data_IF_176265782110
#
_entry.id   IF_176265782110
#
_cell.length_a   1.000
_cell.length_b   1.000
_cell.length_c   1.000
_cell.angle_alpha   90.00
_cell.angle_beta   90.00
_cell.angle_gamma   90.00
#
_symmetry.space_group_name_H-M   'P 1'
#
loop_
_entity.id
_entity.type
_entity.pdbx_description
1 polymer ?
#
# COMPACT_ATOMS: atom_id res chain seq x y z
N UNK A 1 -5.39 -11.06 18.76
CA UNK A 1 -4.19 -11.19 18.46
C UNK A 1 -3.63 -12.22 17.36
N UNK A 2 -3.99 -13.60 17.81
CA UNK A 2 -3.45 -14.93 16.92
C UNK A 2 -3.69 -14.67 15.49
N UNK A 3 -5.28 -14.40 15.24
CA UNK A 3 -5.49 -13.83 14.13
C UNK A 3 -4.53 -13.20 12.86
N UNK A 4 -4.03 -12.06 13.96
CA UNK A 4 -3.22 -11.00 12.94
C UNK A 4 -2.08 -11.51 12.89
N UNK A 5 -1.89 -12.21 13.87
CA UNK A 5 0.02 -12.57 13.74
C UNK A 5 0.34 -13.72 12.78
N UNK A 6 -0.81 -14.24 12.55
CA UNK A 6 -0.71 -15.65 11.67
C UNK A 6 -0.84 -14.99 10.09
N UNK A 7 -0.80 -13.55 9.50
CA UNK A 7 -1.11 -12.77 8.88
C UNK A 7 0.20 -12.31 8.30
N UNK A 8 1.24 -12.82 9.23
CA UNK A 8 2.95 -12.03 8.86
C UNK A 8 3.73 -13.65 8.51
N UNK A 9 3.03 -14.56 8.11
CA UNK A 9 3.65 -15.73 8.06
C UNK A 9 4.34 -15.43 6.43
N UNK A 10 5.36 -15.56 5.87
CA UNK A 10 6.04 -15.22 4.73
C UNK A 10 5.82 -16.84 3.62
N UNK A 11 5.44 -16.11 2.55
CA UNK A 11 5.29 -17.10 1.54
C UNK A 11 6.49 -17.72 1.45
N UNK A 12 6.23 -19.61 1.20
CA UNK A 12 7.12 -20.66 1.04
C UNK A 12 8.37 -19.99 -0.05
N UNK A 13 7.70 -19.33 -0.69
CA UNK A 13 9.21 -18.84 -1.99
C UNK A 13 9.45 -17.30 -2.05
N UNK A 14 9.44 -16.72 -0.82
CA UNK A 14 9.32 -15.76 -0.80
C UNK A 14 11.15 -14.75 -1.18
N UNK A 15 11.69 -15.80 -1.34
CA UNK A 15 13.14 -15.40 -1.48
C UNK A 15 13.06 -15.01 -3.19
N UNK A 16 12.24 -15.90 -4.10
CA UNK A 16 12.05 -15.09 -5.45
C UNK A 16 11.40 -14.10 -5.50
N UNK A 17 10.34 -13.54 -4.94
CA UNK A 17 10.17 -12.23 -4.56
C UNK A 17 10.95 -11.39 -3.59
N UNK A 18 12.07 -11.42 -2.75
CA UNK A 18 12.75 -10.49 -2.41
C UNK A 18 13.98 -10.57 -3.83
N UNK A 19 14.26 -11.49 -4.60
CA UNK A 19 14.97 -11.38 -5.88
C UNK A 19 14.45 -10.62 -6.90
N UNK A 20 13.56 -10.43 -7.47
CA UNK A 20 12.90 -9.55 -8.23
C UNK A 20 12.81 -8.16 -7.75
N UNK A 21 12.76 -7.52 -6.47
CA UNK A 21 12.33 -6.59 -5.73
C UNK A 21 14.23 -6.40 -5.68
N UNK A 22 14.85 -6.92 -5.18
CA UNK A 22 16.13 -6.24 -5.26
C UNK A 22 17.14 -6.09 -6.60
N UNK A 23 16.78 -6.91 -7.43
CA UNK A 23 17.14 -6.72 -8.72
C UNK A 23 16.29 -5.19 -9.48
N UNK A 24 15.35 -4.79 -9.07
CA UNK A 24 14.65 -3.48 -9.20
C UNK A 24 14.80 -2.61 -8.35
N UNK A 25 15.94 -2.82 -7.43
CA UNK A 25 16.46 -1.97 -6.57
C UNK A 25 14.91 -1.34 -5.70
N UNK A 26 14.18 -2.11 -5.42
CA UNK A 26 13.06 -1.48 -4.02
C UNK A 26 13.91 -2.07 -3.31
N UNK A 27 13.91 -1.07 -2.37
CA UNK A 27 14.58 -1.32 -0.96
C UNK A 27 13.49 -0.32 -0.31
N UNK A 28 12.54 -0.17 -0.28
CA UNK A 28 11.34 -0.01 0.21
C UNK A 28 10.30 0.66 -0.41
N UNK A 29 8.99 0.28 0.31
CA UNK A 29 7.80 0.34 0.28
C UNK A 29 7.42 1.96 0.76
N UNK A 30 6.20 2.73 0.11
CA UNK A 30 5.66 3.79 0.72
C UNK A 30 3.91 3.84 1.22
N UNK A 31 3.84 4.64 2.08
CA UNK A 31 2.31 4.88 2.35
C UNK A 31 1.95 6.09 2.66
N UNK A 32 1.15 7.15 2.23
CA UNK A 32 0.80 8.44 2.43
C UNK A 32 -0.20 8.74 2.83
N UNK A 33 -0.72 9.13 4.58
CA UNK A 33 -1.71 9.51 5.24
C UNK A 33 -1.08 11.34 5.65
N UNK A 34 -2.28 11.54 6.46
CA UNK A 34 -2.58 12.81 7.01
C UNK A 34 -1.98 12.29 8.29
N UNK A 35 -1.43 13.36 8.75
CA UNK A 35 -0.67 13.80 9.49
C UNK A 35 -0.75 13.80 11.00
N UNK A 36 -2.24 13.80 10.95
CA UNK A 36 -3.23 13.84 11.81
C UNK A 36 -3.40 12.35 12.60
N UNK A 37 -3.52 11.14 11.45
CA UNK A 37 -3.57 9.91 11.66
C UNK A 37 -2.55 9.30 12.49
N UNK A 38 -1.13 9.61 12.35
CA UNK A 38 0.05 9.40 13.27
C UNK A 38 -0.40 9.11 14.51
N UNK A 39 -0.96 9.65 15.53
CA UNK A 39 -1.23 8.95 16.99
C UNK A 39 -1.87 8.07 16.98
N UNK A 40 -2.67 8.19 15.91
CA UNK A 40 -3.59 6.71 16.27
C UNK A 40 -2.77 5.52 15.24
N UNK A 41 -1.94 5.48 14.56
CA UNK A 41 -0.83 4.54 13.75
C UNK A 41 0.18 4.18 15.38
N UNK A 42 0.33 5.29 15.80
CA UNK A 42 1.08 4.76 17.16
C UNK A 42 0.18 4.16 18.44
N UNK A 43 -0.76 4.39 18.30
CA UNK A 43 -1.62 4.13 19.39
C UNK A 43 -2.08 2.72 19.64
N UNK A 44 -2.42 2.11 18.09
CA UNK A 44 -2.92 1.01 17.75
C UNK A 44 -2.20 0.15 16.98
N UNK A 45 -0.65 0.08 17.61
CA UNK A 45 1.00 -0.09 17.09
C UNK A 45 0.20 -0.38 15.59
N UNK A 46 0.01 -0.31 14.52
CA UNK A 46 -0.07 -0.69 13.20
C UNK A 46 -0.87 0.16 12.10
N UNK A 47 -0.40 -0.03 10.85
CA UNK A 47 -1.59 0.58 9.62
C UNK A 47 -2.49 -0.81 9.50
N UNK A 48 -4.12 -0.35 9.92
CA UNK A 48 -4.72 -1.31 9.40
C UNK A 48 -5.53 -0.80 8.21
N UNK A 49 -6.48 -1.96 7.49
CA UNK A 49 -7.25 -1.78 6.61
C UNK A 49 -8.59 -0.97 6.98
N UNK A 50 -9.63 -0.26 6.31
CA UNK A 50 -10.54 0.75 6.90
C UNK A 50 -11.51 -0.41 7.68
N UNK A 51 -11.54 -1.42 6.38
CA UNK A 51 -12.71 -2.41 6.91
C UNK A 51 -12.54 -3.14 8.54
N UNK A 52 -11.12 -3.77 8.67
CA UNK A 52 -10.56 -3.99 9.83
C UNK A 52 -10.46 -3.02 11.05
N UNK A 53 -10.59 -1.35 10.68
CA UNK A 53 -11.00 -0.11 11.59
C UNK A 53 -12.39 -0.02 11.79
N UNK A 54 -13.07 -0.02 10.86
CA UNK A 54 -14.93 0.18 11.22
C UNK A 54 -15.17 -1.18 11.83
N UNK A 55 -14.92 -2.18 11.65
CA UNK A 55 -15.23 -3.55 12.32
C UNK A 55 -14.82 -3.70 14.05
N UNK A 56 -13.68 -2.92 14.30
CA UNK A 56 -12.84 -2.92 15.54
C UNK A 56 -13.03 -1.54 16.19
N UNK A 57 -13.85 -0.84 15.77
CA UNK A 57 -14.23 1.10 16.16
C UNK A 57 -12.76 1.37 16.42
N UNK A 58 -11.50 1.33 15.60
CA UNK A 58 -10.49 1.63 15.62
C UNK A 58 -10.49 3.40 15.02
N UNK A 59 -10.60 4.12 15.80
CA UNK A 59 -10.84 5.86 15.35
C UNK A 59 -9.56 6.07 14.44
N UNK A 60 -9.76 6.70 13.38
CA UNK A 60 -9.17 7.20 12.19
C UNK A 60 -9.34 8.50 12.03
N UNK A 61 -8.34 9.62 12.61
CA UNK A 61 -9.28 11.30 12.35
C UNK A 61 -9.82 11.64 10.66
N UNK A 62 -9.04 10.99 9.95
CA UNK A 62 -9.20 11.13 8.45
C UNK A 62 -8.90 10.21 7.43
N UNK A 63 -9.65 9.26 7.53
CA UNK A 63 -9.60 7.64 7.02
C UNK A 63 -9.69 8.31 5.79
N UNK A 64 -8.59 7.53 4.93
CA UNK A 64 -8.48 7.55 3.46
C UNK A 64 -9.63 7.25 2.40
N UNK A 65 -9.71 7.64 1.62
CA UNK A 65 -10.78 7.13 0.65
C UNK A 65 -12.27 7.54 0.54
N UNK A 66 -12.78 7.80 -0.43
CA UNK A 66 -14.29 8.37 0.05
C UNK A 66 -15.13 6.97 -0.20
N UNK A 67 -16.60 7.64 0.17
CA UNK A 67 -17.73 6.47 -0.17
C UNK A 67 -17.45 5.87 -1.69
N UNK A 68 -17.19 6.22 -2.60
CA UNK A 68 -17.04 5.50 -3.80
C UNK A 68 -16.24 4.56 -4.18
N UNK A 69 -14.89 5.08 -3.48
CA UNK A 69 -13.54 4.61 -3.34
C UNK A 69 -13.90 2.75 -2.44
N UNK A 70 -14.80 2.78 -1.33
CA UNK A 70 -14.68 1.93 -0.45
C UNK A 70 -16.11 0.95 -1.34
N UNK A 71 -16.89 1.59 -2.17
CA UNK A 71 -17.70 0.67 -2.94
C UNK A 71 -17.04 -0.05 -3.75
N UNK A 72 -16.04 0.29 -4.60
CA UNK A 72 -14.95 -0.42 -5.40
C UNK A 72 -14.32 -0.97 -4.65
N UNK A 73 -13.53 -0.96 -3.74
CA UNK A 73 -12.81 -1.52 -2.92
C UNK A 73 -13.74 -3.00 -2.21
N UNK A 74 -15.00 -3.14 -2.20
CA UNK A 74 -15.79 -3.80 -1.75
C UNK A 74 -16.07 -4.66 -2.84
N UNK A 75 -16.41 -4.16 -3.84
CA UNK A 75 -16.79 -4.65 -5.30
C UNK A 75 -15.45 -5.73 -5.94
N UNK A 76 -14.35 -5.16 -5.47
CA UNK A 76 -12.73 -6.00 -5.95
C UNK A 76 -12.48 -6.91 -4.68
N UNK A 77 -13.35 -7.00 -4.03
CA UNK A 77 -12.53 -8.13 -2.84
C UNK A 77 -11.28 -7.29 -2.26
N UNK A 78 -11.28 -5.50 -2.44
CA UNK A 78 -9.68 -4.98 -1.58
C UNK A 78 -10.21 -4.31 -0.28
N UNK A 79 -11.11 -4.47 0.54
CA UNK A 79 -11.56 -4.00 1.32
C UNK A 79 -10.91 -3.94 2.35
N UNK A 80 -10.32 -4.74 2.63
CA UNK A 80 -9.28 -5.65 3.82
C UNK A 80 -7.86 -5.58 3.70
N UNK A 81 -7.33 -4.54 2.99
CA UNK A 81 -6.03 -4.92 2.27
C UNK A 81 -5.42 -2.95 2.58
N UNK A 82 -4.36 -3.14 3.39
CA UNK A 82 -3.83 -1.93 3.55
C UNK A 82 -2.62 -1.42 1.94
N UNK A 83 -2.99 -0.93 1.30
CA UNK A 83 -2.59 -0.26 -0.01
C UNK A 83 -0.75 0.33 0.05
N UNK A 84 0.08 0.23 -0.47
CA UNK A 84 1.43 0.99 -0.58
C UNK A 84 1.68 1.04 -1.84
N UNK A 85 2.69 1.58 -2.05
CA UNK A 85 3.11 2.17 -3.71
C UNK A 85 4.52 1.78 -3.68
N UNK A 86 5.40 1.58 -4.79
CA UNK A 86 6.19 1.39 -4.92
C UNK A 86 7.20 2.49 -5.21
N UNK A 87 6.73 3.83 -5.01
CA UNK A 87 7.19 5.53 -5.93
C UNK A 87 7.02 5.99 -4.40
N UNK A 88 7.56 7.20 -4.05
CA UNK A 88 7.36 8.49 -3.65
C UNK A 88 6.53 9.39 -3.77
N UNK A 89 5.77 9.41 -4.75
CA UNK A 89 5.59 11.09 -5.70
C UNK A 89 4.30 10.23 -6.63
N UNK A 90 3.78 9.46 -6.14
CA UNK A 90 1.92 8.83 -6.30
C UNK A 90 1.14 10.07 -6.54
N UNK A 91 0.30 9.99 -7.68
CA UNK A 91 -0.44 10.87 -8.15
C UNK A 91 -1.51 11.68 -7.50
N UNK A 92 -1.50 10.50 -6.82
CA UNK A 92 -3.45 10.81 -5.97
C UNK A 92 -2.48 11.53 -4.20
N UNK A 93 -1.49 11.42 -3.98
CA UNK A 93 -0.61 12.15 -2.92
C UNK A 93 -0.75 13.39 -3.11
N UNK A 94 -0.14 14.03 -4.62
CA UNK A 94 0.36 15.11 -4.84
C UNK A 94 -1.23 15.71 -5.13
N UNK A 95 -2.16 15.15 -5.73
CA UNK A 95 -3.32 15.59 -5.74
C UNK A 95 -4.45 16.25 -4.53
N UNK A 96 -4.19 15.16 -3.35
CA UNK A 96 -4.29 15.28 -1.72
C UNK A 96 -3.57 16.58 -1.26
N UNK A 97 -2.15 16.65 -1.38
CA UNK A 97 -1.57 18.06 -1.07
C UNK A 97 -2.14 19.24 -1.74
N UNK A 98 -2.38 19.41 -2.98
CA UNK A 98 -3.39 20.79 -3.62
C UNK A 98 -4.64 21.38 -3.22
N UNK A 99 -5.44 19.80 -2.84
CA UNK A 99 -6.42 20.23 -1.69
C UNK A 99 -6.30 20.62 -0.46
N UNK A 100 -4.78 21.05 -0.25
CA UNK A 100 -4.94 21.26 1.08
C UNK A 100 -4.59 20.13 2.10
N UNK A 101 -4.58 19.14 2.00
CA UNK A 101 -4.23 18.07 2.48
C UNK A 101 -3.14 17.63 3.55
N UNK A 102 -3.00 17.87 4.72
CA UNK A 102 -1.28 17.46 5.30
C UNK A 102 -1.09 16.58 5.44
N UNK A 103 0.11 15.76 4.22
CA UNK A 103 0.13 14.37 4.19
C UNK A 103 1.65 14.68 5.24
N UNK A 104 1.83 13.25 5.11
CA UNK A 104 3.36 12.67 5.81
C UNK A 104 3.64 11.22 4.88
N UNK A 105 4.83 10.77 4.46
CA UNK A 105 4.71 9.96 3.41
C UNK A 105 5.71 8.65 4.97
N UNK A 106 4.70 7.82 4.89
CA UNK A 106 5.62 6.80 5.91
C UNK A 106 6.49 5.28 4.62
N UNK A 107 7.45 5.32 5.27
CA UNK A 107 8.51 4.31 4.59
C UNK A 107 8.36 2.89 5.73
N UNK A 108 7.65 2.07 4.64
CA UNK A 108 7.91 0.43 5.09
C UNK A 108 8.80 -0.17 4.49
N UNK A 109 9.35 -1.49 5.60
CA UNK A 109 9.89 -2.23 5.11
C UNK A 109 9.26 -3.22 3.89
N UNK A 110 10.56 -3.62 2.83
CA UNK A 110 10.03 -4.69 1.74
C UNK A 110 9.73 -5.66 2.52
N UNK A 111 9.71 -6.03 3.57
CA UNK A 111 9.19 -7.44 3.92
C UNK A 111 7.92 -7.55 4.03
N UNK A 112 7.11 -6.72 4.39
CA UNK A 112 5.85 -6.93 4.07
C UNK A 112 4.98 -7.86 3.25
N UNK A 113 5.69 -7.49 1.42
CA UNK A 113 5.75 -8.13 0.22
C UNK A 113 5.79 -9.35 0.21
N UNK A 114 6.64 -9.56 1.63
CA UNK A 114 6.77 -11.66 1.45
C UNK A 114 5.42 -11.87 2.04
N UNK A 115 4.80 -11.76 3.28
CA UNK A 115 3.38 -12.56 3.83
C UNK A 115 2.84 -12.84 2.93
N UNK A 116 2.45 -14.50 3.01
CA UNK A 116 1.20 -14.87 2.27
C UNK A 116 0.39 -14.22 1.65
N UNK A 117 -0.09 -13.54 2.49
CA UNK A 117 -1.68 -13.05 1.53
C UNK A 117 -1.01 -11.72 0.97
N UNK A 118 0.18 -10.89 1.05
CA UNK A 118 0.07 -9.70 0.24
C UNK A 118 0.06 -10.03 -1.41
N UNK A 119 -0.51 -9.36 -1.46
CA UNK A 119 -0.57 -9.20 -3.40
C UNK A 119 -0.06 -7.86 -4.12
N UNK A 120 -0.23 -7.78 -5.51
CA UNK A 120 0.26 -7.24 -6.30
C UNK A 120 -0.63 -6.47 -7.18
N UNK A 121 -0.55 -5.12 -7.77
CA UNK A 121 -1.51 -4.54 -8.28
C UNK A 121 -0.70 -4.02 -9.56
N UNK A 122 -0.68 -4.70 -10.89
CA UNK A 122 0.23 -3.70 -12.14
C UNK A 122 -0.42 -2.57 -12.21
N UNK A 123 -1.33 -2.14 -11.88
CA UNK A 123 -2.26 -0.41 -11.64
C UNK A 123 -2.49 0.15 -10.41
N UNK A 124 -3.37 0.90 -10.41
CA UNK A 124 -4.03 0.83 -9.15
C UNK A 124 -5.05 0.37 -9.03
N UNK A 125 -5.34 -0.52 -8.15
CA UNK A 125 -6.28 -0.95 -7.79
C UNK A 125 -7.96 -0.68 -7.84
N UNK A 126 -8.27 0.68 -7.71
CA UNK A 126 -9.30 1.30 -8.03
C UNK A 126 -9.92 0.92 -9.59
N UNK A 127 -8.97 0.86 -10.29
CA UNK A 127 -8.73 1.10 -11.88
C UNK A 127 -9.75 -0.23 -12.12
N UNK A 128 -11.02 -0.52 -13.25
CA UNK A 128 -11.65 -1.24 -13.65
C UNK A 128 -10.44 -2.43 -14.46
N UNK A 129 -9.89 -2.18 -14.93
CA UNK A 129 -8.73 -2.86 -15.64
C UNK A 129 -7.42 -3.89 -14.92
N UNK A 130 -7.42 -3.46 -13.75
CA UNK A 130 -6.29 -4.18 -13.30
C UNK A 130 -6.15 -5.59 -13.12
N UNK A 131 -5.05 -6.17 -12.92
CA UNK A 131 -5.07 -7.39 -12.54
C UNK A 131 -4.15 -7.28 -11.13
N UNK A 132 -4.43 -8.30 -10.42
CA UNK A 132 -3.80 -8.24 -9.13
C UNK A 132 -3.73 -9.88 -8.77
N UNK A 133 -2.48 -9.95 -7.46
CA UNK A 133 -2.42 -11.28 -7.05
C UNK A 133 -1.71 -11.42 -6.32
N UNK A 134 -1.55 -12.59 -5.34
CA UNK A 134 -0.09 -12.86 -4.63
C UNK A 134 1.24 -14.01 -5.31
N UNK A 135 0.51 -14.45 -6.53
CA UNK A 135 1.34 -15.28 -6.85
C UNK A 135 2.69 -13.95 -7.90
N UNK A 136 3.62 -15.52 -7.94
CA UNK A 136 5.69 -14.42 -8.55
C UNK A 136 4.87 -13.56 -9.32
N UNK A 137 4.04 -14.52 -10.37
CA UNK A 137 3.82 -13.60 -11.74
C UNK A 137 2.29 -12.52 -11.70
N UNK A 138 2.47 -12.40 -11.03
CA UNK A 138 1.50 -11.24 -10.38
C UNK A 138 2.38 -10.24 -9.86
N UNK A 139 4.09 -10.04 -9.00
CA UNK A 139 4.64 -9.29 -9.00
C UNK A 139 5.90 -9.10 -10.50
N UNK A 140 5.83 -9.96 -11.46
CA UNK A 140 6.47 -9.58 -12.53
C UNK A 140 5.78 -8.76 -13.28
N UNK A 141 4.24 -8.67 -13.44
CA UNK A 141 3.31 -7.81 -14.27
C UNK A 141 4.08 -6.50 -14.00
N UNK A 142 4.16 -6.12 -12.69
CA UNK A 142 4.47 -4.72 -12.45
C UNK A 142 5.58 -3.90 -13.08
N UNK A 143 5.53 -3.24 -13.95
CA UNK A 143 6.19 -2.37 -14.97
C UNK A 143 7.12 -1.15 -14.18
N UNK A 144 8.03 -1.12 -13.40
CA UNK A 144 9.29 -1.31 -12.47
C UNK A 144 10.17 0.00 -13.07
N UNK A 145 10.23 -0.15 -14.19
CA UNK A 145 10.51 1.10 -15.21
C UNK A 145 9.83 2.49 -14.71
N UNK A 146 8.27 2.03 -15.21
CA UNK A 146 7.15 2.96 -14.79
C UNK A 146 7.15 3.48 -13.51
N UNK A 147 7.70 2.63 -12.26
CA UNK A 147 7.04 3.26 -10.79
C UNK A 147 8.39 3.84 -10.39
N UNK A 148 9.46 3.47 -10.72
CA UNK A 148 10.67 4.57 -10.80
C UNK A 148 10.52 6.32 -11.44
N UNK A 149 9.58 6.46 -12.40
CA UNK A 149 9.42 7.67 -12.49
C UNK A 149 9.01 8.61 -11.71
N UNK A 150 9.94 9.72 -11.99
CA UNK A 150 9.19 11.02 -11.25
C UNK A 150 8.35 11.76 -11.71
N UNK A 151 7.12 12.64 -12.03
CA UNK A 151 6.43 13.60 -11.63
C UNK A 151 5.45 12.97 -13.19
N UNK A 152 5.29 11.74 -13.27
CA UNK A 152 4.44 11.45 -13.78
C UNK A 152 3.28 12.06 -14.65
N UNK A 153 3.12 12.73 -15.94
CA UNK A 153 1.23 13.32 -16.39
C UNK A 153 0.67 12.68 -16.45
N UNK A 154 -0.66 12.95 -16.07
CA UNK A 154 -1.43 12.14 -17.23
C UNK A 154 -1.42 11.98 -18.26
N UNK A 155 -1.33 12.35 -19.37
CA UNK A 155 -1.16 11.94 -20.23
C UNK A 155 0.43 11.41 -21.30
N UNK A 156 1.15 10.64 -19.41
CA UNK A 156 2.22 9.81 -20.03
C UNK A 156 1.63 8.49 -20.09
N UNK A 157 2.15 7.85 -20.89
CA UNK A 157 1.70 6.24 -21.40
C UNK A 157 1.95 5.32 -20.01
N UNK A 158 3.03 5.66 -19.30
CA UNK A 158 3.17 4.85 -18.24
C UNK A 158 3.11 5.30 -16.70
N UNK A 159 1.70 6.59 -17.16
CA UNK A 159 1.18 6.83 -15.89
C UNK A 159 0.18 5.50 -15.22
N UNK A 160 -0.38 5.11 -15.70
CA UNK A 160 -1.37 4.20 -14.95
C UNK A 160 -0.27 2.73 -14.34
N UNK A 161 0.66 2.64 -15.23
CA UNK A 161 1.86 1.40 -14.34
C UNK A 161 2.66 2.19 -13.07
N UNK A 162 3.04 3.43 -13.48
CA UNK A 162 3.70 4.31 -12.62
C UNK A 162 2.81 3.99 -11.05
N UNK A 163 1.33 3.70 -11.29
CA UNK A 163 0.23 3.44 -9.83
C UNK A 163 -0.11 2.16 -9.30
N UNK A 164 0.98 1.43 -9.77
CA UNK A 164 1.49 -0.10 -9.39
C UNK A 164 1.59 -0.11 -7.16
N UNK A 165 0.71 -1.08 -7.53
CA UNK A 165 0.26 -1.25 -5.43
C UNK A 165 0.54 -2.58 -5.23
N UNK A 166 1.26 -2.40 -3.50
CA UNK A 166 1.41 -3.38 -2.48
C UNK A 166 -0.14 -3.76 -2.18
N UNK A 167 -0.52 -4.66 -1.93
CA UNK A 167 -1.75 -4.75 -1.18
C UNK A 167 -1.56 -5.65 0.14
N UNK A 168 -1.32 -5.30 1.33
CA UNK A 168 -0.87 -5.97 2.16
C UNK A 168 -2.56 -6.30 2.74
N UNK A 169 -2.66 -7.55 3.79
CA UNK A 169 -3.94 -8.60 3.99
C UNK A 169 -4.00 -7.58 5.34
N UNK A 170 -5.50 -7.07 5.86
CA UNK A 170 -5.55 -6.46 7.12
C UNK A 170 -4.59 -5.38 7.77
N UNK A 171 -3.41 -5.61 8.24
CA UNK A 171 -2.69 -4.74 8.85
C UNK A 171 -1.14 -4.72 8.38
N UNK A 172 -0.43 -3.59 9.11
CA UNK A 172 1.40 -3.70 8.96
C UNK A 172 1.60 -3.49 10.09
N UNK A 173 1.88 -3.99 11.03
CA UNK A 173 2.65 -3.86 12.37
C UNK A 173 3.54 -2.80 12.31
N UNK A 174 3.33 -1.63 13.41
CA UNK A 174 4.52 -0.46 13.58
C UNK A 174 5.50 -0.69 12.92
N UNK A 175 6.39 -2.02 13.58
CA UNK A 175 7.78 -2.22 13.55
C UNK A 175 8.19 -2.37 11.95
N UNK A 176 7.44 -2.93 10.93
CA UNK A 176 8.02 -2.03 9.72
C UNK A 176 7.76 -1.05 9.14
N UNK A 177 7.46 -0.12 9.87
CA UNK A 177 7.04 1.85 9.19
C UNK A 177 8.60 1.83 10.18
N UNK A 178 9.53 2.29 9.23
CA UNK A 178 10.90 2.60 9.66
C UNK A 178 11.03 3.93 10.15
N UNK A 179 10.04 5.02 9.92
CA UNK A 179 9.99 6.41 9.30
C UNK A 179 9.02 7.16 10.89
N UNK A 180 8.14 5.80 11.47
CA UNK A 180 6.91 6.66 12.38
C UNK A 180 7.36 7.55 13.29
N UNK A 181 8.46 7.45 13.81
CA UNK A 181 9.46 8.05 14.92
C UNK A 181 9.68 9.90 14.30
N UNK A 182 9.28 9.88 13.22
CA UNK A 182 9.96 11.25 12.63
C UNK A 182 8.78 12.07 12.66
N UNK A 183 7.56 11.63 13.29
CA UNK A 183 6.42 12.42 13.04
C UNK A 183 5.75 12.98 14.58
#
# INVERSE_FOLDING_TARGET
ERELQSLLTKKSNWQEFAAILNQNKITVLYHFTEKANINSIKRYKGLFSWYYCDLNNIAIPFPGGDINSRKLDKRYNLHDFVRLSFCEDHPMQHRLKTEGKNLVLLKVKVDVAFFENTSFSDINAADSGHNHGNELEDLKRVNFDATRKRFVRKEDPDFKFHQAEILVKTWIPIDYITNINDF
#
